data_IF_389784640032
#
_entry.id   IF_389784640032
#
_cell.length_a   1.000
_cell.length_b   1.000
_cell.length_c   1.000
_cell.angle_alpha   90.00
_cell.angle_beta   90.00
_cell.angle_gamma   90.00
#
_symmetry.space_group_name_H-M   'P 1'
#
loop_
_entity.id
_entity.type
_entity.pdbx_description
1 polymer ?
#
# COMPACT_ATOMS: atom_id res chain seq x y z
N UNK A 1 14.53 -2.39 1.98
CA UNK A 1 14.88 -4.12 2.17
C UNK A 1 14.05 -4.11 3.77
N UNK A 2 13.19 -5.02 3.47
CA UNK A 2 12.14 -5.49 5.43
C UNK A 2 12.75 -6.30 5.27
N UNK A 3 12.44 -6.76 7.28
CA UNK A 3 13.30 -7.89 7.75
C UNK A 3 12.28 -8.54 9.07
N UNK A 4 11.91 -9.54 9.08
CA UNK A 4 10.71 -9.82 10.40
C UNK A 4 11.58 -10.89 11.10
N UNK A 5 11.52 -10.29 12.28
CA UNK A 5 12.37 -11.40 13.35
C UNK A 5 11.17 -12.08 14.12
N UNK A 6 10.83 -13.49 14.02
CA UNK A 6 9.91 -13.96 15.29
C UNK A 6 8.75 -13.15 15.99
N UNK A 7 8.27 -12.69 14.72
CA UNK A 7 6.59 -12.12 14.94
C UNK A 7 5.56 -13.11 15.72
N UNK A 8 5.08 -13.01 16.31
CA UNK A 8 3.92 -13.63 17.09
C UNK A 8 2.75 -12.09 17.42
N UNK A 9 1.72 -13.07 16.78
CA UNK A 9 0.39 -12.10 16.95
C UNK A 9 -0.72 -13.06 17.04
N UNK A 10 -1.72 -12.28 18.47
CA UNK A 10 -2.81 -12.80 18.93
C UNK A 10 -4.16 -12.07 19.18
N UNK A 11 -5.31 -12.08 18.66
CA UNK A 11 -6.23 -11.87 19.15
C UNK A 11 -7.61 -12.43 20.25
N UNK A 12 -7.30 -11.57 21.67
CA UNK A 12 -7.75 -12.73 22.57
C UNK A 12 -7.18 -13.63 22.44
N UNK A 13 -7.72 -14.69 22.71
CA UNK A 13 -7.38 -16.09 22.77
C UNK A 13 -7.00 -17.11 21.26
N UNK A 14 -7.02 -16.27 20.25
CA UNK A 14 -6.43 -17.00 18.94
C UNK A 14 -5.26 -16.30 18.42
N UNK A 15 -3.97 -17.39 18.37
CA UNK A 15 -2.85 -17.43 17.83
C UNK A 15 -2.99 -17.24 16.48
N UNK A 16 -2.57 -15.85 15.38
CA UNK A 16 -3.05 -15.89 14.18
C UNK A 16 -1.20 -16.00 13.69
N UNK A 17 -0.30 -15.30 14.23
CA UNK A 17 1.03 -15.62 13.36
C UNK A 17 1.81 -16.30 14.94
N UNK A 18 2.66 -16.94 14.55
CA UNK A 18 3.19 -17.99 15.33
C UNK A 18 4.84 -18.09 15.15
N UNK A 19 5.43 -17.71 15.52
CA UNK A 19 7.42 -16.94 15.06
C UNK A 19 7.76 -16.98 13.90
N UNK A 20 6.94 -16.36 13.26
CA UNK A 20 7.20 -15.54 11.99
C UNK A 20 8.64 -14.66 11.80
N UNK A 21 9.34 -15.47 11.02
CA UNK A 21 10.23 -14.70 10.35
C UNK A 21 10.73 -14.75 9.13
N UNK A 22 11.11 -13.97 8.54
CA UNK A 22 11.11 -13.57 6.67
C UNK A 22 12.00 -12.37 6.63
N UNK A 23 12.42 -12.09 5.11
CA UNK A 23 14.04 -11.13 4.58
C UNK A 23 12.55 -10.81 3.26
N UNK A 24 12.35 -9.74 3.50
CA UNK A 24 11.84 -8.96 2.05
C UNK A 24 12.58 -8.30 1.21
N UNK A 25 13.51 -9.08 -0.43
CA UNK A 25 14.25 -8.51 -0.76
C UNK A 25 14.16 -6.86 -1.68
N UNK A 26 14.66 -5.73 -1.52
CA UNK A 26 14.67 -4.79 -2.47
C UNK A 26 14.75 -5.05 -3.95
N UNK A 27 13.78 -4.26 -4.90
CA UNK A 27 13.89 -4.31 -5.78
C UNK A 27 13.28 -5.90 -6.26
N UNK A 28 12.80 -6.85 -5.61
CA UNK A 28 12.15 -7.83 -6.37
C UNK A 28 10.67 -7.92 -5.69
N UNK A 29 10.00 -8.96 -6.24
CA UNK A 29 8.74 -9.10 -5.75
C UNK A 29 8.76 -10.44 -5.10
N UNK A 30 8.13 -10.16 -4.13
CA UNK A 30 8.29 -10.96 -2.54
C UNK A 30 6.47 -12.12 -2.25
N UNK A 31 6.65 -12.71 -2.12
CA UNK A 31 5.14 -13.61 -2.28
C UNK A 31 5.15 -14.43 -0.95
N UNK A 32 3.77 -14.20 -0.24
CA UNK A 32 3.33 -14.67 0.94
C UNK A 32 2.58 -15.56 0.29
N UNK A 33 2.66 -16.77 0.39
CA UNK A 33 1.58 -18.11 0.20
C UNK A 33 1.01 -18.82 1.20
N UNK A 34 -0.09 -18.95 1.52
CA UNK A 34 -0.56 -19.64 3.09
C UNK A 34 -2.22 -19.91 2.39
N UNK A 35 -2.63 -20.66 2.83
CA UNK A 35 -4.34 -21.12 3.06
C UNK A 35 -4.82 -19.90 3.54
N UNK A 36 -6.29 -19.89 2.74
CA UNK A 36 -7.07 -19.18 3.64
C UNK A 36 -7.14 -18.96 5.16
N UNK A 37 -7.17 -17.80 5.71
CA UNK A 37 -7.16 -17.68 7.27
C UNK A 37 -5.85 -17.96 7.77
N UNK A 38 -4.70 -17.91 7.12
CA UNK A 38 -3.58 -18.41 7.70
C UNK A 38 -3.00 -17.52 8.37
N UNK A 39 -3.14 -15.70 8.42
CA UNK A 39 -2.47 -14.79 8.41
C UNK A 39 -2.08 -13.85 8.19
N UNK A 40 -1.58 -14.22 6.54
CA UNK A 40 -1.53 -13.18 5.51
C UNK A 40 -1.81 -12.12 5.71
N UNK A 41 -2.91 -11.79 5.70
CA UNK A 41 -3.54 -10.17 5.93
C UNK A 41 -2.98 -9.72 6.92
N UNK A 42 -3.42 -10.17 8.11
CA UNK A 42 -2.66 -10.05 9.58
C UNK A 42 -0.92 -9.38 9.39
N UNK A 43 -0.40 -10.38 8.72
CA UNK A 43 1.43 -10.03 8.55
C UNK A 43 1.26 -9.05 7.82
N UNK A 44 0.95 -8.70 6.79
CA UNK A 44 0.65 -7.64 5.59
C UNK A 44 0.50 -5.94 6.40
N UNK A 45 -0.87 -6.30 7.80
CA UNK A 45 -0.93 -5.11 8.50
C UNK A 45 0.08 -5.03 9.80
N UNK A 46 0.79 -5.92 9.95
CA UNK A 46 1.90 -5.41 11.23
C UNK A 46 3.13 -5.07 10.09
N UNK A 47 3.42 -5.33 9.34
CA UNK A 47 4.08 -4.83 8.18
C UNK A 47 4.12 -3.23 7.61
N UNK A 48 2.86 -3.08 7.52
CA UNK A 48 2.64 -1.58 7.31
C UNK A 48 2.47 -0.99 8.76
N UNK A 49 2.64 -1.05 9.77
CA UNK A 49 2.40 -0.74 11.06
C UNK A 49 0.89 -0.70 10.94
N UNK A 50 0.28 -1.08 10.46
CA UNK A 50 -1.69 -0.71 11.23
C UNK A 50 -1.81 -1.21 12.04
N UNK A 51 -1.55 -3.11 12.52
CA UNK A 51 -1.53 -3.63 13.82
C UNK A 51 -0.11 -4.19 14.58
N UNK A 52 -0.22 -3.83 15.79
CA UNK A 52 1.06 -4.45 16.74
C UNK A 52 1.26 -5.34 16.41
N UNK A 53 2.06 -6.11 16.62
CA UNK A 53 2.72 -7.57 17.02
C UNK A 53 2.91 -7.64 18.76
N UNK A 54 2.89 -9.04 19.38
CA UNK A 54 2.78 -9.25 20.58
C UNK A 54 4.76 -9.49 20.76
N UNK A 55 4.91 -10.29 20.32
CA UNK A 55 6.69 -10.31 20.53
C UNK A 55 7.36 -10.50 19.07
N UNK A 56 8.62 -10.00 18.87
CA UNK A 56 9.73 -10.12 17.82
C UNK A 56 10.23 -8.55 17.48
N UNK A 57 10.42 -8.73 16.04
CA UNK A 57 11.12 -7.41 15.96
C UNK A 57 10.63 -7.29 14.37
N UNK A 58 10.34 -5.93 13.68
CA UNK A 58 10.31 -5.15 12.54
C UNK A 58 11.35 -4.47 12.23
N UNK A 59 12.19 -4.82 11.09
CA UNK A 59 13.23 -3.78 10.54
C UNK A 59 12.97 -3.75 9.55
N UNK A 60 12.89 -2.42 8.95
CA UNK A 60 12.70 -1.57 7.54
C UNK A 60 14.28 -0.77 7.76
N UNK A 61 15.19 -0.99 6.27
CA UNK A 61 16.77 -0.81 5.51
C UNK A 61 17.60 -0.67 6.87
N UNK A 62 17.55 -1.62 7.49
CA UNK A 62 18.42 -1.76 8.53
C UNK A 62 18.07 -1.05 10.10
N UNK A 63 16.77 -0.10 10.39
CA UNK A 63 16.64 0.33 11.53
C UNK A 63 15.35 -0.21 11.94
N UNK A 64 15.88 -0.82 12.82
CA UNK A 64 14.08 -1.53 14.23
C UNK A 64 13.57 -0.44 14.36
N UNK A 65 11.89 -1.24 14.30
CA UNK A 65 10.93 -0.49 13.80
C UNK A 65 10.80 -0.18 16.06
N UNK A 66 10.81 -0.99 16.84
CA UNK A 66 10.81 -0.89 18.05
C UNK A 66 11.41 0.90 18.50
N UNK A 67 12.68 1.27 17.66
CA UNK A 67 13.90 2.45 18.12
C UNK A 67 13.14 3.38 17.29
N UNK A 68 12.43 3.14 16.70
CA UNK A 68 12.10 4.68 15.68
C UNK A 68 11.12 6.06 16.69
N UNK A 69 11.22 7.10 16.27
CA UNK A 69 10.53 7.75 16.91
C UNK A 69 9.73 8.07 16.10
N UNK A 70 8.45 9.06 16.27
CA UNK A 70 6.92 8.90 15.66
C UNK A 70 6.84 9.83 14.51
N UNK A 71 8.50 10.65 14.24
CA UNK A 71 8.47 11.24 12.84
C UNK A 71 9.62 10.43 11.81
N UNK A 72 9.93 9.23 11.92
CA UNK A 72 10.64 8.55 11.60
C UNK A 72 9.50 7.07 11.31
N UNK A 73 8.71 7.05 12.32
CA UNK A 73 7.38 6.27 11.77
C UNK A 73 7.20 6.80 10.31
N UNK A 74 6.29 7.83 10.75
CA UNK A 74 5.80 8.72 9.84
C UNK A 74 6.48 8.39 8.57
N UNK A 75 7.75 8.87 8.12
CA UNK A 75 8.57 8.53 7.10
C UNK A 75 8.23 7.46 6.81
N UNK A 76 8.90 6.38 6.99
CA UNK A 76 8.21 5.01 6.48
C UNK A 76 6.61 5.04 6.18
N UNK A 77 6.12 5.28 6.25
CA UNK A 77 4.55 5.16 5.84
C UNK A 77 4.46 6.45 4.70
N UNK A 78 5.16 7.19 4.59
CA UNK A 78 5.37 7.59 3.29
C UNK A 78 5.48 7.13 2.24
N UNK A 79 6.62 5.80 2.25
CA UNK A 79 7.25 4.96 1.94
C UNK A 79 6.60 3.87 1.02
N UNK A 80 5.72 3.61 1.92
CA UNK A 80 4.48 2.73 1.81
C UNK A 80 3.19 2.58 1.34
N UNK A 81 3.15 2.01 -0.41
CA UNK A 81 1.52 1.99 -0.67
C UNK A 81 1.11 0.70 -0.49
N UNK A 82 -0.19 0.57 -0.47
CA UNK A 82 -1.38 -0.18 -0.23
C UNK A 82 -2.30 -0.63 -0.93
N UNK A 83 -2.25 -1.96 -2.04
CA UNK A 83 -3.40 -2.22 -2.65
C UNK A 83 -4.45 -3.21 -2.27
N UNK A 84 -5.20 -2.92 -1.53
CA UNK A 84 -6.27 -3.54 -1.02
C UNK A 84 -7.07 -4.54 -1.98
N UNK A 85 -7.37 -5.65 -1.38
CA UNK A 85 -8.38 -6.33 -1.86
C UNK A 85 -9.57 -6.43 -2.73
N UNK A 86 -10.83 -5.33 -2.32
CA UNK A 86 -11.63 -4.52 -2.46
C UNK A 86 -11.62 -3.38 -3.16
N UNK A 87 -9.98 -2.51 -3.31
CA UNK A 87 -9.86 -1.49 -3.53
C UNK A 87 -9.95 -0.46 -2.55
N UNK A 88 -10.95 -0.53 -1.65
CA UNK A 88 -11.11 0.51 -0.68
C UNK A 88 -11.27 2.11 -0.85
N UNK A 89 -11.99 1.94 -1.69
CA UNK A 89 -12.29 3.76 -1.94
C UNK A 89 -13.26 4.29 -1.09
N UNK A 90 -12.95 5.49 -1.01
CA UNK A 90 -14.17 6.34 -0.42
C UNK A 90 -15.02 6.47 -1.46
N UNK A 91 -15.96 6.44 -0.92
CA UNK A 91 -17.90 6.10 -1.72
C UNK A 91 -17.83 7.62 -1.96
N UNK A 92 -18.05 8.78 -0.99
CA UNK A 92 -17.65 9.93 -0.97
C UNK A 92 -16.27 10.80 -1.93
N UNK A 93 -15.89 10.57 -2.58
CA UNK A 93 -14.59 11.58 -2.98
C UNK A 93 -14.43 10.81 -4.37
N UNK A 94 -14.45 11.34 -5.49
CA UNK A 94 -14.06 11.31 -6.54
C UNK A 94 -12.73 10.67 -6.75
N UNK A 95 -12.70 10.03 -8.47
CA UNK A 95 -11.37 9.53 -8.47
C UNK A 95 -10.39 10.67 -8.78
N UNK A 96 -10.42 11.75 -8.45
CA UNK A 96 -9.00 12.90 -7.98
C UNK A 96 -8.88 12.50 -7.00
N UNK A 97 -10.28 12.74 -6.08
CA UNK A 97 -9.82 13.03 -4.89
C UNK A 97 -9.01 11.83 -4.32
N UNK A 98 -10.16 10.58 -4.77
CA UNK A 98 -8.84 9.19 -3.85
C UNK A 98 -8.06 9.07 -4.27
N UNK A 99 -7.20 9.48 -5.64
CA UNK A 99 -5.71 9.11 -5.71
C UNK A 99 -5.15 10.57 -4.80
N UNK A 100 -5.31 11.41 -4.88
CA UNK A 100 -5.07 12.73 -4.09
C UNK A 100 -5.15 12.66 -2.56
N UNK A 101 -5.82 11.70 -1.81
CA UNK A 101 -6.07 11.53 -1.01
C UNK A 101 -4.51 11.48 0.19
N UNK A 102 -3.70 10.45 -0.06
CA UNK A 102 -2.53 10.23 0.43
C UNK A 102 -1.53 11.58 0.71
N UNK A 103 -1.68 12.78 -0.50
CA UNK A 103 -0.63 13.36 -0.71
C UNK A 103 -1.50 14.61 0.33
N UNK A 104 -2.79 14.56 -0.11
CA UNK A 104 -3.65 15.64 1.21
C UNK A 104 -3.02 15.13 2.70
N UNK A 105 -3.02 13.99 2.91
CA UNK A 105 -2.71 13.63 4.44
C UNK A 105 -1.42 13.86 4.76
N UNK A 106 -0.70 13.54 3.67
CA UNK A 106 1.23 12.93 4.20
C UNK A 106 2.00 13.89 3.33
N UNK A 107 1.67 15.35 2.64
CA UNK A 107 2.15 16.12 1.95
C UNK A 107 2.03 17.74 2.35
N UNK A 108 3.02 18.15 2.19
CA UNK A 108 2.51 19.83 2.39
C UNK A 108 2.59 20.58 0.50
N UNK A 109 2.41 20.00 -0.09
CA UNK A 109 2.39 20.57 -1.37
C UNK A 109 1.26 21.53 -1.76
N UNK A 110 1.33 22.36 -2.27
CA UNK A 110 -0.23 23.40 -2.73
C UNK A 110 -1.13 22.50 -3.53
N UNK A 111 -2.50 22.81 -3.46
CA UNK A 111 -3.61 21.87 -3.98
C UNK A 111 -3.63 21.90 -5.76
N UNK A 112 -2.90 23.02 -5.96
CA UNK A 112 -1.74 22.60 -7.86
C UNK A 112 -1.62 21.56 -7.86
N UNK A 113 -0.04 21.60 -6.94
CA UNK A 113 0.60 20.29 -7.38
C UNK A 113 0.13 19.25 -6.87
N UNK A 114 -0.43 19.22 -5.98
CA UNK A 114 -0.90 17.47 -5.49
C UNK A 114 -1.89 17.01 -6.82
N UNK A 115 -2.80 17.71 -7.10
CA UNK A 115 -3.84 17.41 -8.17
C UNK A 115 -2.95 17.14 -10.21
N UNK A 116 -1.67 18.08 -9.88
CA UNK A 116 -1.01 17.50 -11.15
C UNK A 116 -0.19 16.70 -10.98
N UNK A 117 0.15 15.70 -9.27
CA UNK A 117 0.77 14.47 -9.07
C UNK A 117 -0.41 13.71 -9.57
N UNK A 118 -1.46 13.83 -8.66
CA UNK A 118 -2.57 12.62 -9.06
C UNK A 118 -2.99 12.63 -10.25
N UNK A 119 -2.94 13.63 -11.40
CA UNK A 119 -3.61 13.29 -12.85
C UNK A 119 -2.73 12.54 -13.48
N UNK A 120 -1.14 13.38 -12.97
CA UNK A 120 -0.36 11.95 -13.95
C UNK A 120 -0.44 10.24 -13.42
N UNK A 121 -0.98 9.95 -12.36
CA UNK A 121 -1.32 8.82 -12.00
C UNK A 121 -2.41 8.58 -12.32
N UNK A 122 -3.39 9.12 -12.15
CA UNK A 122 -4.79 8.73 -13.48
C UNK A 122 -4.65 8.36 -14.55
N UNK A 123 -3.88 9.27 -15.52
CA UNK A 123 -3.43 8.66 -17.11
C UNK A 123 -2.65 7.53 -16.97
N UNK A 124 -2.00 7.23 -16.12
CA UNK A 124 -1.15 6.16 -16.18
C UNK A 124 -2.27 4.96 -16.04
N UNK A 125 -3.32 4.87 -15.64
CA UNK A 125 -4.25 3.93 -15.09
C UNK A 125 -4.93 3.88 -16.18
N UNK A 126 -5.03 4.49 -17.50
CA UNK A 126 -6.30 5.05 -18.62
C UNK A 126 -7.24 5.70 -17.50
N UNK A 127 -7.79 6.36 -17.10
CA UNK A 127 -9.05 6.78 -16.28
C UNK A 127 -9.08 8.13 -16.78
N UNK A 128 -8.83 8.91 -17.74
CA UNK A 128 -8.89 9.92 -17.65
C UNK A 128 -10.38 10.57 -18.12
N UNK A 129 -10.81 9.81 -18.50
CA UNK A 129 -12.77 10.30 -18.92
C UNK A 129 -13.27 9.86 -17.61
N UNK A 130 -12.75 9.69 -16.05
CA UNK A 130 -13.63 9.33 -15.17
C UNK A 130 -12.78 10.47 -13.83
N UNK A 131 -12.13 10.86 -14.14
CA UNK A 131 -11.53 12.29 -13.16
C UNK A 131 -12.82 12.58 -11.95
N UNK A 132 -13.92 13.12 -12.27
CA UNK A 132 -14.69 13.63 -11.46
C UNK A 132 -15.93 12.46 -11.05
N UNK A 133 -15.68 11.50 -11.66
CA UNK A 133 -16.92 10.20 -11.54
C UNK A 133 -16.54 9.73 -9.95
N UNK A 134 -17.53 9.56 -9.63
CA UNK A 134 -17.54 8.66 -8.06
C UNK A 134 -17.33 7.39 -7.80
N UNK A 135 -17.27 6.35 -7.24
CA UNK A 135 -16.86 5.03 -6.96
C UNK A 135 -17.87 4.10 -7.80
N UNK A 136 -19.28 4.71 -7.47
CA UNK A 136 -20.43 4.21 -7.83
C UNK A 136 -20.75 4.35 -9.67
N UNK A 137 -19.84 5.66 -9.98
CA UNK A 137 -20.16 5.84 -11.32
C UNK A 137 -18.98 4.99 -12.47
N UNK A 138 -18.23 4.32 -12.02
CA UNK A 138 -17.31 3.44 -12.49
C UNK A 138 -17.36 2.29 -12.25
N UNK A 139 -17.02 1.78 -13.38
CA UNK A 139 -16.86 -0.38 -13.19
C UNK A 139 -15.52 -0.85 -12.22
N UNK A 140 -16.14 -1.61 -11.65
CA UNK A 140 -14.90 -2.31 -10.94
C UNK A 140 -13.28 -2.56 -11.19
N UNK A 141 -13.36 -2.86 -12.51
CA UNK A 141 -12.30 -3.01 -12.96
C UNK A 141 -11.30 -1.67 -12.85
N UNK A 142 -12.37 -0.29 -13.29
CA UNK A 142 -11.84 0.78 -12.70
C UNK A 142 -11.52 1.61 -11.47
N UNK A 143 -12.56 0.80 -10.67
CA UNK A 143 -12.01 1.44 -9.06
C UNK A 143 -10.63 0.59 -8.54
N UNK A 144 -10.44 -1.01 -8.90
CA UNK A 144 -8.71 -1.36 -8.79
C UNK A 144 -8.02 -0.67 -9.20
N UNK A 145 -8.10 0.05 -10.55
CA UNK A 145 -7.21 1.31 -11.33
C UNK A 145 -6.90 2.28 -10.24
N UNK A 146 -8.05 2.70 -9.75
CA UNK A 146 -8.37 3.83 -9.19
C UNK A 146 -7.10 3.67 -7.60
N UNK A 147 -7.80 2.39 -7.01
CA UNK A 147 -6.92 2.10 -5.52
C UNK A 147 -5.44 1.54 -5.70
N UNK A 148 -4.93 1.19 -7.31
CA UNK A 148 -3.61 1.01 -7.88
C UNK A 148 -3.17 2.65 -8.14
N UNK A 149 -3.69 3.03 -8.36
CA UNK A 149 -3.26 4.48 -8.91
C UNK A 149 -2.97 5.13 -7.27
N UNK A 150 -3.66 5.51 -6.63
CA UNK A 150 -3.73 5.86 -5.32
C UNK A 150 -2.97 5.73 -4.38
N UNK A 151 -1.82 3.91 -4.51
CA UNK A 151 -1.11 3.02 -3.55
C UNK A 151 0.21 3.90 -4.06
N UNK A 152 0.18 3.80 -5.57
CA UNK A 152 1.74 4.41 -5.71
C UNK A 152 1.86 6.02 -6.07
N UNK A 153 0.91 7.13 -5.64
CA UNK A 153 1.07 8.75 -5.89
C UNK A 153 2.03 9.17 -5.45
N UNK A 154 2.16 8.37 -4.17
CA UNK A 154 3.74 8.67 -3.17
C UNK A 154 4.95 8.98 -4.31
N UNK A 155 4.96 7.59 -4.88
CA UNK A 155 6.30 7.06 -5.08
C UNK A 155 6.47 6.27 -4.52
N UNK A 156 6.23 4.97 -3.94
CA UNK A 156 6.49 4.49 -2.43
C UNK A 156 7.81 3.45 -2.62
N UNK A 157 8.37 3.21 -1.52
CA UNK A 157 10.03 2.42 -1.83
C UNK A 157 9.12 0.60 -1.46
N UNK A 158 8.00 0.75 -1.07
CA UNK A 158 7.44 -0.33 -1.06
C UNK A 158 6.00 -0.79 -1.58
N UNK A 159 5.43 -1.21 -2.67
CA UNK A 159 4.27 -1.53 -2.45
C UNK A 159 4.02 -3.18 -2.14
N UNK A 160 2.83 -2.95 -1.26
CA UNK A 160 1.83 -4.10 -0.30
C UNK A 160 0.97 -4.48 -1.10
N UNK A 161 0.65 -6.04 -1.99
CA UNK A 161 -0.90 -5.91 -2.15
C UNK A 161 -1.25 -7.32 -1.58
N UNK A 162 -2.76 -6.75 -1.26
CA UNK A 162 -3.77 -8.22 -0.54
C UNK A 162 -4.22 -8.66 -1.37
N UNK A 163 -4.16 -9.80 -1.82
CA UNK A 163 -4.66 -10.91 -2.78
C UNK A 163 -4.81 -9.80 -4.15
N UNK A 164 -4.19 -9.84 -4.74
CA UNK A 164 -3.89 -8.65 -6.18
C UNK A 164 -4.64 -9.79 -7.12
N UNK A 165 -6.23 -9.57 -7.50
CA UNK A 165 -6.50 -10.51 -8.63
C UNK A 165 -5.94 -9.82 -10.25
N UNK A 166 -4.63 -9.68 -10.33
CA UNK A 166 -3.87 -8.97 -11.05
C UNK A 166 -4.29 -9.48 -12.80
N UNK A 167 -5.27 -10.34 -12.43
CA UNK A 167 -5.72 -11.14 -14.45
C UNK A 167 -6.33 -9.70 -14.87
N UNK A 168 -5.61 -8.47 -15.11
CA UNK A 168 -6.12 -7.15 -15.56
C UNK A 168 -5.51 -6.14 -15.69
N UNK A 169 -4.05 -5.98 -15.41
CA UNK A 169 -3.33 -4.89 -15.35
C UNK A 169 -2.00 -5.39 -16.32
N UNK A 170 -2.08 -4.88 -17.66
CA UNK A 170 -0.95 -4.42 -18.52
C UNK A 170 -0.35 -3.39 -17.86
N UNK A 171 0.29 -3.29 -17.04
CA UNK A 171 0.97 -1.84 -16.56
C UNK A 171 2.32 -2.00 -17.70
N UNK A 172 2.03 -0.60 -18.68
CA UNK A 172 3.31 -0.57 -19.16
C UNK A 172 4.55 0.08 -18.74
N UNK A 173 5.39 -0.73 -18.87
CA UNK A 173 6.66 -0.25 -17.80
C UNK A 173 7.02 0.79 -18.52
N UNK A 174 7.54 1.92 -16.84
CA UNK A 174 8.08 2.59 -17.11
C UNK A 174 9.38 2.93 -18.03
N UNK A 175 9.16 3.33 -19.53
CA UNK A 175 10.33 3.60 -20.08
C UNK A 175 11.80 4.36 -19.09
N UNK A 176 12.55 3.99 -18.84
CA UNK A 176 13.75 4.78 -17.59
C UNK A 176 13.81 5.89 -19.07
N UNK A 177 14.44 7.11 -18.71
CA UNK A 177 14.72 8.54 -19.53
C UNK A 177 16.60 7.60 -18.64
N UNK A 178 17.07 7.44 -20.33
CA UNK A 178 18.62 7.36 -19.92
C UNK A 178 19.55 8.45 -19.38
#
# INVERSE_FOLDING_TARGET
MIEIKNIFKSFGKSKVLHDISAKFERGKTNLIIGQSGSGKTVLLKCLLGLYSFDQGELIYDNVYSSKMNDEEKMNIKKEMGMVFQGSALFDSLSVLENVRFPLDMLTNYSEKKKDEIALKFIERVNLNDAINKLPSEISGGMQKRVGIARAIVLNPKYLFCDEPNLSLIHISEPTRPY
#
